data_IF_789631375859
#
_entry.id   IF_789631375859
#
_cell.length_a   1.000
_cell.length_b   1.000
_cell.length_c   1.000
_cell.angle_alpha   90.00
_cell.angle_beta   90.00
_cell.angle_gamma   90.00
#
_symmetry.space_group_name_H-M   'P 1'
#
loop_
_entity.id
_entity.type
_entity.pdbx_description
1 polymer ?
#
# COMPACT_ATOMS: atom_id res chain seq x y z
N UNK A 1 -19.66 23.02 8.89
CA UNK A 1 -19.34 22.79 7.99
C UNK A 1 -19.94 21.54 7.06
N UNK A 2 -20.73 21.96 6.08
CA UNK A 2 -21.76 21.05 5.28
C UNK A 2 -20.70 20.46 4.38
N UNK A 3 -20.56 18.89 3.86
CA UNK A 3 -20.17 18.40 3.10
C UNK A 3 -20.59 18.19 1.53
N UNK A 4 -20.37 19.86 1.16
CA UNK A 4 -21.02 19.82 0.36
C UNK A 4 -20.56 18.81 -1.37
N UNK A 5 -19.32 18.98 -1.17
CA UNK A 5 -19.01 17.59 -2.51
C UNK A 5 -19.44 16.73 -2.51
N UNK A 6 -19.10 16.35 -1.36
CA UNK A 6 -19.63 14.37 -1.48
C UNK A 6 -21.15 14.15 -1.80
N UNK A 7 -21.76 15.20 -1.73
CA UNK A 7 -23.42 14.75 -2.10
C UNK A 7 -23.58 15.76 -3.52
N UNK A 8 -22.71 16.42 -3.74
CA UNK A 8 -22.92 17.64 -5.28
C UNK A 8 -22.36 16.67 -6.12
N UNK A 9 -21.52 16.30 -6.19
CA UNK A 9 -20.61 15.65 -7.25
C UNK A 9 -21.16 14.54 -7.62
N UNK A 10 -21.08 14.02 -8.82
CA UNK A 10 -22.12 13.33 -9.43
C UNK A 10 -21.06 12.27 -9.41
N UNK A 11 -22.20 10.94 -9.19
CA UNK A 11 -21.23 9.72 -9.89
C UNK A 11 -21.40 9.14 -11.26
N UNK A 12 -20.74 8.65 -11.52
CA UNK A 12 -20.76 7.64 -12.96
C UNK A 12 -20.42 5.97 -12.96
N UNK A 13 -21.27 5.41 -13.44
CA UNK A 13 -21.40 4.43 -13.90
C UNK A 13 -19.63 4.26 -14.30
N UNK A 14 -19.43 3.49 -14.46
CA UNK A 14 -18.14 2.70 -15.11
C UNK A 14 -18.41 1.19 -15.82
N UNK A 15 -17.88 1.74 -17.40
CA UNK A 15 -17.84 0.52 -18.24
C UNK A 15 -16.45 -0.53 -17.72
N UNK A 16 -16.79 -1.75 -18.21
CA UNK A 16 -16.17 -2.81 -17.77
C UNK A 16 -14.46 -2.51 -18.30
N UNK A 17 -14.36 -1.95 -19.45
CA UNK A 17 -13.23 -1.37 -20.42
C UNK A 17 -12.51 -0.40 -19.76
N UNK A 18 -13.27 0.66 -18.38
CA UNK A 18 -12.80 1.50 -18.24
C UNK A 18 -12.78 1.16 -16.07
N UNK A 19 -12.86 -0.19 -15.97
CA UNK A 19 -12.36 -0.67 -14.68
C UNK A 19 -10.61 -0.74 -14.87
N UNK A 20 -10.23 -0.72 -13.40
CA UNK A 20 -8.72 -0.76 -13.01
C UNK A 20 -8.15 -2.07 -13.85
N UNK A 21 -7.30 -1.87 -13.94
CA UNK A 21 -6.94 -3.77 -14.99
C UNK A 21 -6.80 -4.69 -13.85
N UNK A 22 -6.46 -4.30 -12.57
CA UNK A 22 -6.28 -5.44 -11.37
C UNK A 22 -7.94 -5.75 -11.53
N UNK A 23 -8.91 -5.33 -11.00
CA UNK A 23 -10.11 -5.25 -10.80
C UNK A 23 -11.37 -5.78 -12.08
N UNK A 24 -10.57 -5.76 -13.05
CA UNK A 24 -10.91 -6.03 -14.90
C UNK A 24 -10.51 -7.66 -14.53
N UNK A 25 -9.43 -8.13 -14.28
CA UNK A 25 -8.75 -9.18 -14.42
C UNK A 25 -9.31 -10.03 -13.55
N UNK A 26 -9.61 -9.45 -12.30
CA UNK A 26 -9.91 -10.27 -10.84
C UNK A 26 -11.30 -11.42 -11.26
N UNK A 27 -11.33 -12.73 -10.62
CA UNK A 27 -12.28 -13.63 -10.40
C UNK A 27 -13.49 -12.80 -9.87
N UNK A 28 -13.33 -11.37 -8.88
CA UNK A 28 -14.39 -11.29 -7.82
C UNK A 28 -14.57 -9.84 -8.29
N UNK A 29 -14.13 -9.57 -9.71
CA UNK A 29 -14.79 -8.23 -10.40
C UNK A 29 -16.38 -8.11 -10.39
N UNK A 30 -16.74 -6.93 -9.97
CA UNK A 30 -18.28 -6.84 -9.83
C UNK A 30 -18.83 -6.57 -11.02
N UNK A 31 -20.62 -6.85 -10.88
CA UNK A 31 -20.85 -6.65 -12.41
C UNK A 31 -20.99 -5.15 -12.58
N UNK A 32 -21.53 -4.43 -11.95
CA UNK A 32 -21.36 -2.88 -11.52
C UNK A 32 -20.43 -2.33 -10.92
N UNK A 33 -20.21 -0.91 -11.07
CA UNK A 33 -19.11 -0.50 -10.47
C UNK A 33 -19.21 0.98 -10.55
N UNK A 34 -19.79 1.76 -9.70
CA UNK A 34 -20.23 3.36 -9.24
C UNK A 34 -18.78 3.92 -8.73
N UNK A 35 -18.68 5.01 -9.55
CA UNK A 35 -17.23 5.88 -9.39
C UNK A 35 -18.09 7.53 -9.06
N UNK A 36 -17.33 7.84 -7.87
CA UNK A 36 -17.03 9.18 -7.79
C UNK A 36 -15.88 10.36 -7.57
N UNK A 37 -15.40 10.82 -8.26
CA UNK A 37 -13.76 11.83 -8.23
C UNK A 37 -13.43 11.27 -9.16
N UNK A 38 -12.04 10.57 -9.06
CA UNK A 38 -10.68 10.35 -10.19
C UNK A 38 -10.49 9.01 -9.88
N UNK A 39 -10.28 8.03 -10.94
CA UNK A 39 -9.22 7.03 -10.34
C UNK A 39 -7.94 7.34 -11.07
N UNK A 40 -7.06 6.87 -10.27
CA UNK A 40 -5.62 6.65 -10.56
C UNK A 40 -5.16 6.71 -11.94
N UNK A 41 -4.27 6.98 -12.72
CA UNK A 41 -3.81 6.65 -14.02
C UNK A 41 -3.12 5.16 -13.61
N UNK A 42 -2.67 4.25 -14.76
CA UNK A 42 -2.66 3.01 -14.78
C UNK A 42 -1.22 2.74 -14.19
N UNK A 43 -0.37 3.59 -14.04
CA UNK A 43 1.34 3.16 -13.53
C UNK A 43 0.92 3.33 -12.09
N UNK A 44 -0.16 3.23 -11.48
CA UNK A 44 -0.38 3.56 -10.14
C UNK A 44 0.05 2.23 -9.54
N UNK A 45 0.29 1.66 -8.33
CA UNK A 45 0.48 0.37 -7.70
C UNK A 45 -0.63 0.15 -6.42
N UNK A 46 -1.75 -0.30 -6.60
CA UNK A 46 -2.53 -0.42 -5.23
C UNK A 46 -2.19 -1.21 -4.41
N UNK A 47 -2.18 -0.81 -3.44
CA UNK A 47 -2.38 -1.31 -2.09
C UNK A 47 -3.42 -1.12 -0.87
N UNK A 48 -4.12 -2.42 -0.68
CA UNK A 48 -5.16 -2.62 0.20
C UNK A 48 -4.31 -2.63 1.54
N UNK A 49 -5.02 -1.86 2.55
CA UNK A 49 -4.90 -1.62 3.82
C UNK A 49 -5.97 -1.69 5.08
N UNK A 50 -6.03 -2.91 5.53
CA UNK A 50 -6.86 -3.44 6.42
C UNK A 50 -6.74 -3.91 7.75
N UNK A 51 -7.91 -3.63 8.45
CA UNK A 51 -8.26 -3.84 9.70
C UNK A 51 -8.92 -3.97 10.57
N UNK A 52 -8.85 -4.47 11.96
CA UNK A 52 -10.12 -4.21 12.81
C UNK A 52 -10.48 -2.88 12.79
N UNK A 53 -12.07 -2.79 13.16
CA UNK A 53 -12.73 -1.69 13.71
C UNK A 53 -12.52 -0.92 15.19
N UNK A 54 -12.27 -1.43 16.08
CA UNK A 54 -11.65 -1.32 17.26
C UNK A 54 -10.29 -1.56 17.74
N UNK A 55 -9.08 -0.54 16.74
CA UNK A 55 -7.74 -1.16 17.12
C UNK A 55 -7.43 -0.31 18.55
N UNK A 56 -5.78 -0.74 18.71
CA UNK A 56 -5.34 -0.28 19.58
C UNK A 56 -5.49 1.18 19.66
N UNK A 57 -4.96 1.81 20.71
CA UNK A 57 -4.70 3.30 20.64
C UNK A 57 -3.29 3.86 20.00
N UNK A 58 -2.42 2.88 19.89
CA UNK A 58 -1.03 3.36 18.82
C UNK A 58 -1.48 2.63 17.57
N UNK A 59 -2.55 2.10 16.95
CA UNK A 59 -3.18 1.96 15.47
C UNK A 59 -2.75 3.22 14.91
N UNK A 60 -3.06 4.48 15.17
CA UNK A 60 -3.05 5.55 14.57
C UNK A 60 -1.87 5.92 13.93
N UNK A 61 -1.33 6.24 14.76
CA UNK A 61 0.23 6.36 14.80
C UNK A 61 0.94 5.36 13.89
N UNK A 62 0.50 4.06 14.10
CA UNK A 62 1.11 2.88 12.89
C UNK A 62 1.07 3.14 11.86
N UNK A 63 -0.16 2.96 11.19
CA UNK A 63 -0.98 3.43 9.87
C UNK A 63 -0.36 4.60 9.34
N UNK A 64 0.31 5.64 9.94
CA UNK A 64 0.55 7.02 9.59
C UNK A 64 2.05 6.66 9.23
N UNK A 65 2.96 6.16 9.93
CA UNK A 65 4.72 5.25 9.59
C UNK A 65 4.22 4.39 8.61
N UNK A 66 3.86 3.36 8.36
CA UNK A 66 3.07 2.62 7.31
C UNK A 66 2.98 3.41 6.00
N UNK A 67 1.82 4.37 5.90
CA UNK A 67 1.73 5.17 4.99
C UNK A 67 3.08 5.96 4.76
N UNK A 68 3.51 6.70 5.40
CA UNK A 68 4.88 7.76 4.81
C UNK A 68 5.84 6.98 4.51
N UNK A 69 6.31 5.62 5.06
CA UNK A 69 7.01 5.42 3.31
C UNK A 69 6.37 5.14 1.94
N UNK A 70 5.26 5.28 2.04
CA UNK A 70 4.67 5.25 0.83
C UNK A 70 4.44 6.64 0.10
N UNK A 71 5.52 7.74 0.81
CA UNK A 71 5.32 8.51 0.01
C UNK A 71 6.27 9.01 -1.37
N UNK A 72 6.19 9.89 -2.42
CA UNK A 72 7.23 9.88 -3.59
C UNK A 72 7.18 8.52 -4.24
N UNK A 73 6.18 7.68 -4.42
CA UNK A 73 5.72 6.55 -4.90
C UNK A 73 4.74 6.72 -5.83
N UNK A 74 4.49 5.66 -6.43
CA UNK A 74 3.28 5.44 -7.60
C UNK A 74 2.00 4.75 -6.70
N UNK A 75 2.38 4.40 -5.51
CA UNK A 75 1.35 3.98 -4.50
C UNK A 75 -0.11 4.61 -4.54
N UNK A 76 -1.07 3.95 -4.22
CA UNK A 76 -2.48 4.69 -4.17
C UNK A 76 -2.98 3.46 -3.00
N UNK A 77 -3.25 4.03 -1.91
CA UNK A 77 -3.92 3.08 -0.70
C UNK A 77 -5.10 3.06 -1.12
N UNK A 78 -5.76 1.59 -0.82
CA UNK A 78 -7.26 1.30 -0.90
C UNK A 78 -7.40 0.83 0.35
N UNK A 79 -8.98 1.13 0.92
CA UNK A 79 -9.11 0.92 1.67
C UNK A 79 -10.94 0.63 1.65
N UNK A 80 -11.80 0.33 2.93
CA UNK A 80 -13.23 0.25 2.86
C UNK A 80 -13.72 1.60 3.47
N UNK A 81 -12.64 2.49 4.15
CA UNK A 81 -13.78 3.68 4.96
C UNK A 81 -14.51 3.29 6.41
N UNK A 82 -14.26 1.95 6.82
CA UNK A 82 -14.74 1.67 8.17
C UNK A 82 -14.26 2.30 8.90
N UNK A 83 -15.08 2.65 10.11
CA UNK A 83 -14.54 2.81 11.43
C UNK A 83 -13.20 1.86 11.90
N UNK A 84 -11.74 2.91 12.48
CA UNK A 84 -10.83 2.03 13.22
C UNK A 84 -9.39 2.21 11.82
N UNK A 85 -8.76 0.91 11.53
CA UNK A 85 -7.65 0.74 10.61
C UNK A 85 -8.12 1.02 9.29
N UNK A 86 -9.36 1.25 8.67
CA UNK A 86 -9.66 1.89 7.50
C UNK A 86 -9.56 3.37 6.98
N UNK A 87 -9.95 4.05 8.44
CA UNK A 87 -9.82 5.24 8.39
C UNK A 87 -8.59 5.61 8.53
N UNK A 88 -7.88 5.41 9.60
CA UNK A 88 -6.44 5.65 9.91
C UNK A 88 -5.53 5.78 8.72
N UNK A 89 -5.97 4.57 7.59
CA UNK A 89 -5.04 4.57 6.62
C UNK A 89 -5.43 5.49 5.62
N UNK A 90 -6.58 5.85 5.58
CA UNK A 90 -7.19 7.04 4.58
C UNK A 90 -6.83 7.98 5.16
N UNK A 91 -6.56 8.55 6.33
CA UNK A 91 -6.19 9.77 6.59
C UNK A 91 -4.53 10.01 6.65
N UNK A 92 -3.81 9.02 7.31
CA UNK A 92 -2.64 9.20 6.84
C UNK A 92 -2.04 9.36 5.04
N UNK A 93 -2.57 8.37 4.48
CA UNK A 93 -2.88 9.20 3.11
C UNK A 93 -3.07 10.28 2.60
N UNK A 94 -4.19 10.93 3.11
CA UNK A 94 -4.16 12.27 2.50
C UNK A 94 -3.55 12.85 3.30
N UNK A 95 -2.61 13.04 4.50
CA UNK A 95 -1.81 13.95 5.42
C UNK A 95 -0.73 13.78 4.87
N UNK A 96 -0.06 12.75 4.18
CA UNK A 96 0.94 12.31 3.73
C UNK A 96 1.20 12.70 2.15
N UNK A 97 0.01 13.06 1.41
CA UNK A 97 -0.29 12.99 0.24
C UNK A 97 0.43 11.83 -0.79
N UNK A 98 0.09 11.10 -0.06
CA UNK A 98 -0.41 9.46 -0.86
C UNK A 98 -2.14 9.56 -1.56
N UNK A 99 -1.91 9.62 -2.56
CA UNK A 99 -3.69 9.08 -3.38
C UNK A 99 -4.02 8.04 -2.56
N UNK A 100 -5.48 7.97 -2.67
CA UNK A 100 -6.16 7.02 -1.80
C UNK A 100 -7.76 6.89 -2.38
N UNK A 101 -8.16 5.66 -2.52
CA UNK A 101 -9.35 5.36 -2.99
C UNK A 101 -9.90 4.53 -2.00
N UNK A 102 -11.65 5.51 -1.46
CA UNK A 102 -12.03 4.15 -0.73
C UNK A 102 -13.43 3.36 -1.52
N UNK A 103 -13.55 2.09 -1.09
CA UNK A 103 -14.97 1.47 -1.42
C UNK A 103 -15.76 1.41 -0.38
N UNK A 104 -17.11 1.42 -0.78
CA UNK A 104 -17.95 1.76 -0.06
C UNK A 104 -18.73 0.11 0.21
N UNK A 105 -19.19 0.14 1.01
CA UNK A 105 -20.77 -1.36 0.83
C UNK A 105 -22.00 -0.42 0.88
N UNK A 106 -22.39 0.63 0.44
CA UNK A 106 -23.64 1.42 0.25
C UNK A 106 -23.42 2.30 -1.08
N UNK A 107 -24.00 2.76 -1.84
CA UNK A 107 -24.24 3.51 -3.04
C UNK A 107 -23.78 4.87 -2.31
N UNK A 108 -23.32 5.45 -3.54
CA UNK A 108 -22.54 6.60 -3.35
C UNK A 108 -23.28 8.37 -3.29
N UNK A 109 -24.69 7.94 -3.24
CA UNK A 109 -25.68 9.30 -2.66
C UNK A 109 -25.93 8.84 -0.88
N UNK A 110 -25.79 7.45 -0.75
CA UNK A 110 -26.12 7.12 0.76
C UNK A 110 -25.18 7.78 1.79
N UNK A 111 -26.00 8.11 2.57
CA UNK A 111 -25.41 9.14 3.86
C UNK A 111 -24.25 8.31 4.34
N UNK A 112 -23.11 9.12 4.27
CA UNK A 112 -22.02 8.51 5.33
C UNK A 112 -21.84 9.53 6.46
N UNK A 113 -21.79 9.44 7.63
CA UNK A 113 -21.60 10.28 8.95
C UNK A 113 -19.89 10.34 9.70
N UNK A 114 -20.09 11.14 10.43
CA UNK A 114 -19.05 11.77 11.41
C UNK A 114 -18.16 11.45 10.41
N UNK A 115 -16.81 11.45 11.18
CA UNK A 115 -15.47 11.62 10.56
C UNK A 115 -15.45 10.93 9.25
N UNK A 116 -15.97 9.73 9.22
CA UNK A 116 -16.15 9.23 7.52
C UNK A 116 -16.53 10.21 6.34
N UNK A 117 -17.35 10.81 6.89
CA UNK A 117 -17.87 12.02 5.79
C UNK A 117 -16.64 13.01 5.34
N UNK A 118 -16.12 13.55 6.52
CA UNK A 118 -14.92 14.32 6.06
C UNK A 118 -13.80 13.32 5.78
N UNK A 119 -13.22 12.47 5.50
CA UNK A 119 -12.39 11.62 5.36
C UNK A 119 -12.82 11.66 3.75
N UNK A 120 -14.21 10.85 3.51
CA UNK A 120 -14.58 10.82 2.22
C UNK A 120 -14.28 11.95 1.09
N UNK A 121 -15.48 13.34 1.70
CA UNK A 121 -14.59 14.36 1.55
C UNK A 121 -13.43 14.95 1.16
N UNK A 122 -12.43 15.02 1.92
CA UNK A 122 -11.19 14.73 1.78
C UNK A 122 -10.44 14.31 0.24
N UNK A 123 -11.02 13.00 0.05
CA UNK A 123 -10.61 11.99 -0.49
C UNK A 123 -11.12 12.55 -2.12
N UNK A 124 -12.16 13.42 -2.17
CA UNK A 124 -12.64 13.76 -3.40
C UNK A 124 -11.70 14.67 -3.50
N UNK A 125 -11.08 15.59 -2.94
CA UNK A 125 -10.88 16.81 -3.18
C UNK A 125 -9.97 17.11 -2.95
N UNK A 126 -8.91 15.91 -3.00
CA UNK A 126 -7.59 15.14 -3.29
C UNK A 126 -6.69 14.88 -4.64
N UNK A 127 -8.14 14.50 -5.44
CA UNK A 127 -8.48 13.94 -6.42
C UNK A 127 -8.41 12.15 -6.51
N UNK A 128 -8.57 11.88 -5.57
CA UNK A 128 -9.15 10.47 -5.16
C UNK A 128 -10.39 10.40 -5.71
N UNK A 129 -10.91 8.59 -5.30
CA UNK A 129 -12.45 8.19 -5.68
C UNK A 129 -12.70 7.92 -4.33
N UNK A 130 -14.09 7.37 -4.52
CA UNK A 130 -15.24 6.47 -3.92
C UNK A 130 -15.59 5.62 -4.89
N UNK A 131 -15.55 4.43 -4.53
CA UNK A 131 -16.39 3.17 -5.27
C UNK A 131 -17.25 2.86 -4.44
N UNK A 132 -17.92 2.14 -5.38
CA UNK A 132 -19.31 1.67 -5.21
C UNK A 132 -19.56 0.29 -5.97
N UNK A 133 -20.34 -0.93 -5.68
CA UNK A 133 -21.16 -1.67 -6.47
C UNK A 133 -22.38 -1.84 -6.30
N UNK A 134 -23.12 -0.21 -5.59
CA UNK A 134 -24.65 -0.58 -5.22
C UNK A 134 -24.52 1.13 -5.64
N UNK A 135 -25.62 0.86 -6.60
CA UNK A 135 -26.41 2.22 -6.84
C UNK A 135 -26.93 3.08 -6.26
N UNK A 136 -26.96 4.83 -6.65
CA UNK A 136 -27.77 5.77 -6.12
C UNK A 136 -27.55 5.31 -4.24
N UNK A 137 -28.39 5.71 -3.50
CA UNK A 137 -28.60 5.48 -2.22
C UNK A 137 -28.93 4.31 -1.49
N UNK A 138 -28.45 3.52 -1.97
CA UNK A 138 -28.28 1.69 -1.65
C UNK A 138 -28.10 2.19 -0.16
N UNK A 139 -28.54 1.93 0.94
CA UNK A 139 -27.98 1.56 2.10
C UNK A 139 -26.94 0.10 2.41
N UNK A 140 -26.29 0.35 3.78
CA UNK A 140 -25.47 -0.86 3.65
C UNK A 140 -26.08 -1.58 4.51
N UNK A 141 -26.15 -3.06 4.01
CA UNK A 141 -26.06 -4.24 4.84
C UNK A 141 -25.03 -4.58 5.21
N UNK A 142 -25.26 -5.95 6.19
CA UNK A 142 -24.21 -6.46 6.59
C UNK A 142 -23.38 -7.37 5.22
N UNK A 143 -24.04 -8.13 4.76
CA UNK A 143 -23.46 -8.64 3.74
C UNK A 143 -22.84 -7.84 2.49
N UNK A 144 -23.24 -6.61 2.63
CA UNK A 144 -22.43 -5.50 1.50
C UNK A 144 -21.27 -5.50 1.98
N UNK A 145 -20.99 -4.93 3.52
CA UNK A 145 -19.51 -5.26 4.00
C UNK A 145 -18.47 -6.22 3.91
N UNK A 146 -19.10 -7.49 3.70
CA UNK A 146 -18.50 -8.73 3.04
C UNK A 146 -17.97 -8.65 1.80
N UNK A 147 -18.74 -8.40 0.97
CA UNK A 147 -18.96 -8.79 -0.35
C UNK A 147 -17.90 -7.26 -1.20
N UNK A 148 -17.97 -6.39 -0.42
CA UNK A 148 -17.38 -4.83 -0.78
C UNK A 148 -15.59 -5.79 -0.88
N UNK A 149 -15.16 -6.38 0.30
CA UNK A 149 -13.90 -6.43 0.62
C UNK A 149 -12.89 -7.23 -0.68
N UNK A 150 -13.93 -7.97 -1.54
CA UNK A 150 -13.25 -8.61 -2.82
C UNK A 150 -12.83 -7.19 -3.43
N UNK A 151 -12.92 -6.33 -3.67
CA UNK A 151 -13.50 -5.32 -4.44
C UNK A 151 -11.61 -4.48 -4.59
N UNK A 152 -11.72 -4.13 -2.35
CA UNK A 152 -10.66 -4.17 -2.16
C UNK A 152 -9.05 -4.22 -2.82
N UNK A 153 -9.32 -6.27 -2.42
CA UNK A 153 -8.34 -6.97 -2.88
C UNK A 153 -8.03 -7.05 -4.10
N UNK A 154 -9.43 -6.69 -4.89
CA UNK A 154 -9.37 -6.90 -6.40
C UNK A 154 -8.67 -5.80 -6.83
N UNK A 155 -8.71 -4.34 -6.81
CA UNK A 155 -7.98 -3.40 -6.99
C UNK A 155 -6.51 -3.25 -6.40
N UNK A 156 -6.10 -4.30 -5.65
CA UNK A 156 -4.38 -3.53 -5.22
C UNK A 156 -3.59 -5.23 -5.95
N UNK A 157 -2.30 -5.01 -6.07
CA UNK A 157 -1.33 -5.86 -6.57
C UNK A 157 -1.36 -6.65 -4.85
N UNK A 158 -0.52 -5.54 -3.32
CA UNK A 158 -0.58 -6.43 -2.25
C UNK A 158 -1.89 -5.69 -1.54
N UNK A 159 -2.56 -6.67 -0.71
CA UNK A 159 -2.85 -6.55 0.57
C UNK A 159 -2.01 -6.55 2.12
N UNK A 160 -1.90 -5.88 2.90
CA UNK A 160 -1.68 -5.40 4.16
C UNK A 160 -2.73 -5.57 5.16
N UNK A 161 -2.55 -6.62 5.84
CA UNK A 161 -3.34 -6.45 7.26
C UNK A 161 -2.73 -5.94 8.47
N UNK A 162 -3.46 -4.69 8.81
CA UNK A 162 -2.62 -4.29 10.10
C UNK A 162 -2.87 -4.72 11.29
N UNK A 163 -4.00 -4.72 11.40
CA UNK A 163 -4.47 -5.32 12.84
C UNK A 163 -5.70 -6.17 12.74
N UNK A 164 -5.85 -7.84 13.02
CA UNK A 164 -7.28 -8.26 13.32
C UNK A 164 -6.94 -9.55 14.34
N UNK A 165 -8.56 -9.34 14.94
CA UNK A 165 -8.54 -10.37 16.07
C UNK A 165 -8.97 -11.69 14.51
N UNK A 166 -8.56 -13.11 15.41
CA UNK A 166 -8.74 -14.42 14.41
C UNK A 166 -9.87 -14.67 13.82
N UNK A 167 -10.82 -13.86 14.03
CA UNK A 167 -12.16 -13.98 13.26
C UNK A 167 -12.54 -12.27 12.84
N UNK A 168 -11.99 -11.73 12.20
CA UNK A 168 -12.20 -10.74 12.48
C UNK A 168 -12.24 -10.24 10.82
N UNK A 169 -13.26 -9.40 10.31
CA UNK A 169 -13.70 -8.93 9.40
C UNK A 169 -12.29 -8.72 7.90
N UNK A 170 -11.27 -7.95 8.42
CA UNK A 170 -9.96 -8.38 7.73
C UNK A 170 -9.42 -9.20 7.36
N UNK A 171 -9.98 -10.57 7.72
CA UNK A 171 -8.90 -11.75 7.26
C UNK A 171 -9.75 -12.11 5.98
N UNK A 172 -11.53 -11.59 5.91
CA UNK A 172 -11.82 -11.86 4.51
C UNK A 172 -11.09 -10.71 3.33
N UNK A 173 -10.72 -10.18 3.80
CA UNK A 173 -9.70 -9.48 2.35
C UNK A 173 -8.72 -9.81 2.08
N UNK A 174 -7.85 -10.82 3.15
CA UNK A 174 -6.77 -11.24 3.24
C UNK A 174 -7.04 -12.62 2.44
N UNK A 175 -8.08 -13.07 2.35
CA UNK A 175 -8.51 -14.79 1.77
C UNK A 175 -8.62 -14.24 0.27
N UNK A 176 -8.89 -13.08 -0.14
CA UNK A 176 -10.05 -12.05 -1.54
C UNK A 176 -8.38 -12.44 -2.13
N UNK A 177 -7.23 -11.99 -1.81
CA UNK A 177 -6.24 -11.81 -1.68
C UNK A 177 -5.00 -13.27 -2.13
N UNK A 178 -5.25 -13.82 -1.04
CA UNK A 178 -4.96 -15.10 -1.35
C UNK A 178 -5.00 -15.66 -2.70
N UNK A 179 -6.71 -15.86 -2.47
CA UNK A 179 -7.40 -16.52 -3.50
C UNK A 179 -7.37 -16.47 -5.20
N UNK A 180 -6.52 -15.24 -5.39
CA UNK A 180 -6.26 -14.63 -6.48
C UNK A 180 -4.41 -14.61 -6.72
N UNK A 181 -3.86 -15.18 -5.64
CA UNK A 181 -2.12 -15.95 -5.61
C UNK A 181 -1.54 -14.23 -5.53
N UNK A 182 -1.99 -13.16 -4.80
CA UNK A 182 -1.29 -11.84 -4.86
C UNK A 182 -0.83 -11.79 -3.17
N UNK A 183 -0.03 -10.84 -3.35
CA UNK A 183 1.25 -10.84 -2.20
C UNK A 183 0.19 -10.10 -1.11
N UNK A 184 0.30 -11.12 -0.29
CA UNK A 184 -0.04 -10.70 1.66
C UNK A 184 0.83 -10.81 2.44
N UNK A 185 0.66 -9.24 2.95
CA UNK A 185 1.55 -8.81 4.00
C UNK A 185 0.64 -8.39 5.43
N UNK A 186 1.57 -9.16 6.77
CA UNK A 186 0.44 -8.66 7.43
C UNK A 186 2.04 -8.10 9.10
N UNK A 187 1.74 -7.49 9.93
CA UNK A 187 1.75 -6.67 10.66
C UNK A 187 2.06 -7.93 11.89
N UNK A 188 3.19 -8.25 12.69
CA UNK A 188 3.16 -9.28 13.95
C UNK A 188 2.78 -7.76 14.80
N UNK A 189 2.41 -8.64 16.01
CA UNK A 189 2.38 -8.15 17.25
C UNK A 189 2.42 -8.44 18.31
N UNK A 190 2.29 -8.40 19.91
CA UNK A 190 2.52 -9.54 20.92
C UNK A 190 1.60 -10.75 20.95
N UNK A 191 2.15 -11.73 21.44
CA UNK A 191 1.30 -12.87 21.20
C UNK A 191 0.26 -12.62 22.29
N UNK A 192 0.47 -11.95 23.60
CA UNK A 192 -0.66 -11.71 24.43
C UNK A 192 -1.93 -10.49 24.24
N UNK A 193 -1.53 -10.24 22.89
CA UNK A 193 -2.69 -8.76 21.88
C UNK A 193 -3.44 -9.83 21.44
N UNK A 194 -4.75 -9.94 21.94
CA UNK A 194 -5.93 -10.67 20.85
C UNK A 194 -5.89 -9.82 19.49
N UNK A 195 -5.69 -8.57 19.48
CA UNK A 195 -5.89 -7.74 18.42
C UNK A 195 -5.11 -7.91 17.02
N UNK A 196 -3.98 -8.68 17.63
CA UNK A 196 -2.94 -9.30 16.52
C UNK A 196 -2.96 -11.00 16.52
N UNK A 197 -4.03 -11.48 16.69
CA UNK A 197 -3.76 -12.88 16.46
C UNK A 197 -4.39 -13.33 15.61
N UNK A 198 -4.78 -12.59 14.79
CA UNK A 198 -5.45 -13.09 13.33
C UNK A 198 -4.20 -12.70 12.17
N UNK A 199 -3.54 -11.74 12.31
CA UNK A 199 -1.87 -11.12 12.07
C UNK A 199 -1.02 -12.48 12.10
N UNK A 200 -0.68 -12.64 13.42
CA UNK A 200 0.03 -13.50 13.75
C UNK A 200 -0.38 -15.00 13.02
N UNK A 201 -1.85 -15.40 13.20
CA UNK A 201 -2.18 -16.40 12.50
C UNK A 201 -1.58 -16.22 11.08
N UNK A 202 -1.86 -15.86 10.51
CA UNK A 202 -1.18 -15.69 8.90
C UNK A 202 0.08 -15.58 8.88
N UNK A 203 0.74 -15.24 9.90
CA UNK A 203 2.21 -15.15 9.54
C UNK A 203 2.98 -16.66 9.94
N UNK A 204 2.67 -16.97 11.28
CA UNK A 204 3.09 -18.17 11.60
C UNK A 204 2.50 -19.83 10.61
N UNK A 205 1.17 -19.85 9.92
CA UNK A 205 0.88 -20.21 8.80
C UNK A 205 1.89 -20.05 7.18
N UNK A 206 2.97 -18.91 7.74
CA UNK A 206 3.23 -18.83 6.00
C UNK A 206 2.18 -18.10 4.96
N UNK A 207 1.35 -17.95 5.14
CA UNK A 207 0.13 -17.39 4.54
C UNK A 207 0.31 -15.99 4.11
N UNK A 208 0.85 -15.01 4.88
CA UNK A 208 1.77 -13.76 5.08
C UNK A 208 2.98 -13.59 4.86
N UNK A 209 3.56 -12.52 4.74
CA UNK A 209 5.42 -12.13 4.61
C UNK A 209 4.90 -11.06 5.68
N UNK A 210 5.93 -10.97 6.88
CA UNK A 210 5.47 -10.05 7.65
C UNK A 210 6.37 -9.17 7.10
N UNK A 211 5.66 -7.88 7.68
CA UNK A 211 6.15 -6.20 8.19
C UNK A 211 6.62 -5.72 9.32
N UNK A 212 8.01 -6.31 9.96
CA UNK A 212 8.79 -5.91 11.28
C UNK A 212 8.85 -4.66 11.25
N UNK A 213 8.96 -3.68 10.41
CA UNK A 213 9.10 -2.04 10.58
C UNK A 213 8.40 -1.59 9.56
N UNK A 214 7.53 -0.48 10.23
CA UNK A 214 6.21 0.32 9.27
C UNK A 214 6.71 0.55 8.25
N UNK A 215 7.95 1.20 8.22
CA UNK A 215 9.04 2.01 7.00
C UNK A 215 9.47 1.46 6.16
N UNK A 216 9.44 0.27 6.82
CA UNK A 216 9.83 -1.16 5.29
C UNK A 216 8.59 -1.49 4.45
N UNK A 217 7.45 -0.61 4.81
CA UNK A 217 6.18 -1.61 3.73
C UNK A 217 6.59 -1.28 2.85
N UNK A 218 7.14 -0.21 2.02
CA UNK A 218 7.70 -0.19 0.33
C UNK A 218 8.14 -1.08 0.10
N UNK A 219 9.41 -1.58 1.01
CA UNK A 219 10.38 -2.46 -0.17
C UNK A 219 9.69 -3.63 0.07
N UNK A 220 8.87 -4.16 1.05
CA UNK A 220 8.23 -5.37 1.46
C UNK A 220 7.59 -5.42 0.32
N UNK A 221 6.28 -4.61 0.26
CA UNK A 221 5.66 -4.65 -1.32
C UNK A 221 6.12 -4.44 -2.64
N UNK A 222 7.58 -4.37 -2.66
CA UNK A 222 8.25 -3.98 -4.21
C UNK A 222 7.44 -2.71 -4.54
N UNK A 223 7.17 -1.87 -4.06
CA UNK A 223 7.01 -0.55 -4.63
C UNK A 223 8.21 0.46 -4.60
N UNK A 224 8.04 0.46 -5.64
CA UNK A 224 9.51 1.36 -6.33
C UNK A 224 9.44 2.94 -6.00
N UNK A 225 10.56 3.51 -5.80
CA UNK A 225 10.56 4.99 -5.11
C UNK A 225 10.64 6.06 -6.92
N UNK A 226 10.11 7.01 -6.82
CA UNK A 226 10.30 8.01 -7.70
C UNK A 226 11.26 8.82 -8.30
N UNK A 227 11.97 8.49 -9.10
CA UNK A 227 13.34 9.06 -8.93
C UNK A 227 13.79 10.37 -8.12
N UNK A 228 12.83 11.19 -8.73
CA UNK A 228 12.86 12.78 -8.31
C UNK A 228 13.30 12.93 -6.97
N UNK A 229 12.62 11.49 -6.10
CA UNK A 229 12.68 11.90 -3.96
C UNK A 229 13.85 11.73 -4.00
N UNK A 230 14.98 10.61 -4.92
CA UNK A 230 16.00 9.95 -4.00
C UNK A 230 17.31 11.18 -3.89
N UNK A 231 17.43 12.38 -4.40
CA UNK A 231 18.56 13.06 -4.45
C UNK A 231 18.24 13.99 -2.80
N UNK A 232 17.20 14.49 -2.91
CA UNK A 232 17.11 14.80 -1.35
C UNK A 232 17.30 14.26 -0.17
N UNK A 233 16.73 12.95 -0.66
CA UNK A 233 16.56 12.02 1.46
C UNK A 233 18.61 11.24 1.53
N UNK A 234 19.08 11.19 0.36
CA UNK A 234 20.25 11.09 0.11
C UNK A 234 20.85 12.12 1.04
N UNK A 235 21.02 13.36 0.59
CA UNK A 235 21.27 14.55 1.36
C UNK A 235 21.06 15.21 2.78
N UNK A 236 19.56 14.71 3.12
CA UNK A 236 19.45 14.76 4.65
C UNK A 236 20.00 13.61 5.42
N UNK A 237 20.24 12.80 5.48
CA UNK A 237 21.28 11.54 5.65
C UNK A 237 22.58 11.59 6.22
N UNK A 238 23.08 13.20 5.77
CA UNK A 238 24.53 13.36 5.19
C UNK A 238 25.53 12.31 5.48
N UNK A 239 25.31 11.54 5.01
CA UNK A 239 26.56 10.25 3.95
C UNK A 239 26.44 10.71 2.49
N UNK A 240 27.69 11.35 2.37
CA UNK A 240 28.02 11.77 0.84
C UNK A 240 28.69 10.30 0.39
N UNK A 241 27.92 9.75 -0.88
CA UNK A 241 28.70 8.71 -1.35
C UNK A 241 29.25 9.59 -2.32
N UNK A 242 30.63 8.83 -3.21
CA UNK A 242 31.36 9.00 -3.70
C UNK A 242 30.53 8.74 -4.99
N UNK A 243 31.10 9.62 -6.29
CA UNK A 243 30.48 9.50 -7.27
C UNK A 243 30.55 8.35 -8.16
N UNK A 244 30.99 7.31 -7.59
CA UNK A 244 31.29 5.67 -8.47
C UNK A 244 30.33 5.50 -7.68
N UNK A 245 30.37 5.16 -6.54
CA UNK A 245 28.86 4.71 -5.64
C UNK A 245 27.67 5.00 -5.94
N UNK A 246 27.06 6.58 -5.99
CA UNK A 246 26.35 6.69 -6.64
C UNK A 246 25.80 6.20 -7.96
N UNK A 247 26.63 6.58 -9.15
CA UNK A 247 26.59 6.09 -10.38
C UNK A 247 26.14 4.59 -10.22
N UNK A 248 26.99 3.39 -9.50
CA UNK A 248 26.34 1.67 -9.39
C UNK A 248 25.21 2.07 -8.44
N UNK A 249 24.69 2.34 -7.81
CA UNK A 249 23.37 2.47 -6.64
C UNK A 249 22.55 2.88 -8.09
N UNK A 250 22.44 4.14 -8.73
CA UNK A 250 21.37 4.45 -9.29
C UNK A 250 21.03 3.79 -10.85
N UNK A 251 22.08 2.63 -10.97
CA UNK A 251 21.79 2.38 -12.59
C UNK A 251 21.54 0.35 -12.00
N UNK A 252 21.81 0.19 -10.75
CA UNK A 252 20.93 -1.10 -10.02
C UNK A 252 20.27 -1.24 -8.98
N UNK A 253 19.31 0.09 -9.00
CA UNK A 253 18.69 0.25 -7.51
C UNK A 253 17.03 -0.58 -7.62
N UNK A 254 17.02 -1.33 -6.51
CA UNK A 254 15.70 -2.56 -6.89
C UNK A 254 16.24 -3.78 -7.60
N UNK A 255 17.22 -3.80 -7.74
CA UNK A 255 17.73 -5.26 -8.40
C UNK A 255 18.81 -5.82 -7.87
N UNK A 256 18.96 -7.43 -8.47
CA UNK A 256 19.79 -8.37 -7.69
C UNK A 256 20.87 -8.47 -8.96
N UNK A 257 22.39 -8.14 -8.22
CA UNK A 257 23.42 -8.41 -9.13
C UNK A 257 24.47 -9.28 -8.32
N UNK A 258 25.17 -10.17 -8.82
CA UNK A 258 26.25 -10.96 -8.69
C UNK A 258 27.46 -9.96 -8.93
N UNK A 259 28.81 -10.03 -8.22
CA UNK A 259 29.91 -9.19 -7.97
C UNK A 259 30.63 -9.45 -9.85
N UNK A 260 30.62 -10.35 -9.89
CA UNK A 260 31.11 -10.39 -11.88
C UNK A 260 29.96 -9.70 -13.15
N UNK A 261 28.42 -9.90 -12.74
CA UNK A 261 27.82 -9.03 -12.91
C UNK A 261 28.09 -7.69 -13.01
N UNK A 262 28.28 -6.92 -11.96
CA UNK A 262 28.45 -5.68 -12.05
C UNK A 262 30.06 -5.52 -12.29
N UNK A 263 30.92 -6.53 -12.24
CA UNK A 263 32.17 -5.96 -12.56
C UNK A 263 32.17 -6.15 -13.99
N UNK A 264 31.31 -7.15 -15.15
CA UNK A 264 31.18 -6.90 -16.49
C UNK A 264 30.55 -5.19 -17.31
N UNK A 265 29.62 -4.85 -15.85
CA UNK A 265 28.42 -3.35 -16.41
C UNK A 265 29.65 -2.52 -16.61
N UNK A 266 31.08 -2.43 -15.52
CA UNK A 266 31.61 -1.33 -15.06
C UNK A 266 32.91 -1.90 -15.38
N UNK A 267 33.65 -0.61 -16.03
CA UNK A 267 35.31 -0.82 -15.93
C UNK A 267 35.73 -0.75 -15.32
N UNK A 268 35.43 -1.18 -13.64
CA UNK A 268 36.16 -1.11 -12.26
C UNK A 268 37.11 -1.95 -12.31
N UNK A 269 38.19 -1.74 -11.74
CA UNK A 269 38.99 -3.27 -10.84
C UNK A 269 38.47 -3.83 -9.80
N UNK A 270 38.70 -5.05 -9.40
CA UNK A 270 37.77 -5.96 -8.53
C UNK A 270 38.01 -5.32 -7.10
N UNK A 271 39.34 -4.54 -6.88
CA UNK A 271 39.29 -3.54 -5.28
C UNK A 271 38.49 -2.64 -5.13
N UNK A 272 38.10 -1.75 -6.13
CA UNK A 272 37.36 -0.16 -6.81
C UNK A 272 35.69 -1.13 -6.19
N UNK A 273 35.96 -1.55 -7.49
CA UNK A 273 34.33 -1.76 -7.16
C UNK A 273 33.67 -3.05 -5.84
N UNK A 274 35.04 -3.61 -4.80
CA UNK A 274 34.63 -3.72 -3.53
C UNK A 274 34.60 -2.41 -2.75
N UNK A 275 35.27 -2.07 -2.63
CA UNK A 275 35.23 -0.08 -2.31
C UNK A 275 33.90 0.32 -2.21
N UNK A 276 33.11 0.65 -3.30
CA UNK A 276 32.36 0.84 -3.84
C UNK A 276 30.82 0.16 -3.07
N UNK A 277 30.89 -0.96 -3.41
CA UNK A 277 30.28 -2.07 -2.82
C UNK A 277 29.99 -1.95 -0.92
N UNK A 278 31.06 -2.25 -0.40
CA UNK A 278 31.29 -1.81 1.18
C UNK A 278 30.85 -0.32 1.17
N UNK A 279 31.15 0.55 0.15
CA UNK A 279 30.86 1.96 0.89
C UNK A 279 28.83 2.25 0.74
N UNK A 280 28.23 1.35 -0.11
CA UNK A 280 26.88 1.07 -0.48
C UNK A 280 25.92 0.57 0.86
N UNK A 281 27.23 -0.54 1.05
CA UNK A 281 26.69 -1.14 2.29
C UNK A 281 26.78 -0.85 3.59
N UNK A 282 27.60 -0.11 4.00
CA UNK A 282 27.54 0.66 5.29
C UNK A 282 26.76 2.13 5.01
N UNK A 283 26.00 2.35 4.24
CA UNK A 283 25.50 3.49 3.66
C UNK A 283 24.05 2.63 3.40
N UNK A 284 23.54 1.24 3.91
CA UNK A 284 22.56 0.77 4.18
C UNK A 284 21.69 0.25 2.73
N UNK A 285 22.22 1.04 1.08
CA UNK A 285 22.06 0.56 0.51
C UNK A 285 21.88 -0.16 -0.64
N UNK A 286 22.75 -0.69 -0.35
CA UNK A 286 23.10 -2.44 -0.64
C UNK A 286 23.07 -3.59 0.51
N UNK A 287 22.64 -4.89 0.18
CA UNK A 287 22.94 -6.08 1.32
C UNK A 287 23.42 -7.11 0.45
N UNK A 288 24.79 -7.30 1.10
CA UNK A 288 25.48 -8.61 0.58
C UNK A 288 24.32 -10.09 1.46
N UNK A 289 24.36 -11.28 0.37
CA UNK A 289 23.92 -12.45 0.82
C UNK A 289 25.06 -13.16 0.53
N UNK A 290 25.07 -14.67 1.35
CA UNK A 290 25.64 -15.69 0.77
C UNK A 290 25.98 -15.93 -1.17
N UNK A 291 27.54 -16.15 -1.21
CA UNK A 291 27.75 -16.51 -2.75
C UNK A 291 27.99 -14.81 -3.48
N UNK A 292 28.39 -13.91 -2.83
CA UNK A 292 28.42 -12.67 -3.63
C UNK A 292 27.78 -11.71 -4.11
N UNK A 293 26.34 -12.00 -3.91
CA UNK A 293 25.17 -11.77 -4.46
C UNK A 293 24.69 -10.33 -3.70
N UNK A 294 24.29 -9.30 -4.75
CA UNK A 294 24.75 -7.68 -3.80
C UNK A 294 22.66 -7.77 -4.30
N UNK A 295 22.28 -6.86 -2.94
CA UNK A 295 20.83 -6.38 -3.73
C UNK A 295 20.86 -4.92 -3.37
N UNK A 296 21.01 -4.32 -4.33
CA UNK A 296 20.48 -3.18 -4.34
C UNK A 296 19.42 -2.46 -3.56
N UNK A 297 19.11 -1.92 -2.06
CA UNK A 297 18.48 -1.60 -1.55
C UNK A 297 17.68 -0.82 -2.28
N UNK A 298 16.10 -0.49 -2.99
CA UNK A 298 15.72 0.49 -3.81
C UNK A 298 15.92 1.80 -2.39
N UNK A 299 15.90 2.26 -2.12
CA UNK A 299 16.04 3.51 -1.39
C UNK A 299 14.47 4.25 -1.24
#
# INVERSE_FOLDING_TARGET
>A
METKLLYNEPYRELTLENYPLLLRASKYSPKHLFCKGTLPTTDKIGIAMVGTRRPSASAEELCKRLVSSLQNTNAVVISGLAQGIDSYCHRAALDAGVPTIAVLAQGLNAKIEGERATIAERILQSGGALLSEYEGDTPAYKGNFIARNRIISGLSQTTLVVQSRQKGGALLTAQFCLDEGKQLLALPGNFDNELYSGTNALLDSGRAQAVFIPESLRSVAGIPQLDGAKIEQLTTCGIKLSEAAQKVFERFNGFRKTFSELQQEFDFKAPELLAILTELEISGLVTSKDNYQFYFNGA
#
